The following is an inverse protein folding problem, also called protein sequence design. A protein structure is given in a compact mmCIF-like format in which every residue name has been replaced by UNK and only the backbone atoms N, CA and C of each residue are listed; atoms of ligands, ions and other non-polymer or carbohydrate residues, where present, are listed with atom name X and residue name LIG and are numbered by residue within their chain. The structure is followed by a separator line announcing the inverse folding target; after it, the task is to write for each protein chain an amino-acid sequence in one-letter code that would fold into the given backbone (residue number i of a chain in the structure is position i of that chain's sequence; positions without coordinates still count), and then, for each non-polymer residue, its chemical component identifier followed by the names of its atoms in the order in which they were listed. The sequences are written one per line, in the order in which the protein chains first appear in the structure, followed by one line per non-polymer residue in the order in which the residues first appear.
data_IF_480670761792
#
_entry.id   IF_480670761792
#
_cell.length_a   1.000
_cell.length_b   1.000
_cell.length_c   1.000
_cell.angle_alpha   90.00
_cell.angle_beta   90.00
_cell.angle_gamma   90.00
#
_symmetry.space_group_name_H-M   'P 1'
#
loop_
_entity.id
_entity.type
_entity.pdbx_description
1 polymer ?
#
# COMPACT_ATOMS: atom_id res chain seq x y z
N UNK A 1 2.57 -40.33 40.38
CA UNK A 1 2.30 -39.71 39.19
C UNK A 1 1.02 -40.29 38.19
N UNK A 2 -0.04 -39.60 39.17
CA UNK A 2 -1.15 -40.00 38.33
C UNK A 2 -1.54 -39.09 37.38
N UNK A 3 -1.62 -39.38 36.04
CA UNK A 3 -1.83 -38.40 34.84
C UNK A 3 -3.46 -38.48 35.01
N UNK A 4 -3.92 -37.07 35.25
CA UNK A 4 -5.21 -36.76 35.63
C UNK A 4 -6.11 -36.77 33.68
N UNK A 5 -7.10 -37.85 33.32
CA UNK A 5 -7.76 -37.62 32.25
C UNK A 5 -7.58 -36.52 31.86
N UNK A 6 -7.31 -36.23 30.36
CA UNK A 6 -7.54 -34.74 30.28
C UNK A 6 -9.28 -34.74 29.53
N UNK A 7 -10.14 -34.05 29.81
CA UNK A 7 -11.66 -33.82 29.90
C UNK A 7 -11.75 -34.13 28.50
N UNK A 8 -12.21 -34.95 27.44
CA UNK A 8 -12.70 -34.39 25.77
C UNK A 8 -13.03 -33.29 25.59
N UNK A 9 -13.45 -32.33 26.39
CA UNK A 9 -14.46 -31.13 26.35
C UNK A 9 -13.41 -30.09 25.63
N UNK A 10 -12.30 -30.29 26.69
CA UNK A 10 -11.02 -29.02 26.65
C UNK A 10 -10.63 -29.26 25.59
N UNK A 11 -10.53 -30.75 24.72
CA UNK A 11 -9.44 -30.71 23.49
C UNK A 11 -10.13 -30.34 22.36
N UNK A 12 -11.65 -30.50 22.48
CA UNK A 12 -12.03 -30.08 21.35
C UNK A 12 -12.26 -28.62 21.34
N UNK A 13 -12.74 -27.52 22.23
CA UNK A 13 -12.06 -26.22 22.35
C UNK A 13 -11.09 -25.39 21.78
N UNK A 14 -9.83 -26.50 22.29
CA UNK A 14 -8.53 -25.82 21.64
C UNK A 14 -8.14 -25.91 20.31
N UNK A 15 -8.53 -27.31 20.02
CA UNK A 15 -8.74 -27.45 18.31
C UNK A 15 -9.39 -26.27 17.75
N UNK A 16 -10.61 -25.70 17.93
CA UNK A 16 -11.67 -24.75 17.90
C UNK A 16 -10.65 -23.29 17.54
N UNK A 17 -10.25 -23.27 18.44
CA UNK A 17 -9.63 -21.79 18.68
C UNK A 17 -8.56 -21.66 17.97
N UNK A 18 -7.66 -23.06 17.78
CA UNK A 18 -6.35 -23.47 17.14
C UNK A 18 -6.82 -23.18 15.33
N UNK A 19 -7.80 -23.41 15.25
CA UNK A 19 -8.56 -23.61 13.89
C UNK A 19 -8.60 -22.00 12.82
N UNK A 20 -9.22 -21.09 14.51
CA UNK A 20 -9.59 -19.50 14.29
C UNK A 20 -8.54 -19.12 14.06
N UNK A 21 -7.40 -19.01 15.05
CA UNK A 21 -6.28 -18.53 15.10
C UNK A 21 -5.56 -18.61 13.44
N UNK A 22 -5.63 -19.78 12.38
CA UNK A 22 -4.82 -20.39 11.67
C UNK A 22 -5.52 -19.98 10.56
N UNK A 23 -7.07 -19.82 10.57
CA UNK A 23 -7.54 -18.51 10.04
C UNK A 23 -7.15 -17.19 9.69
N UNK A 24 -7.24 -16.77 10.57
CA UNK A 24 -7.07 -15.24 10.64
C UNK A 24 -5.58 -15.07 10.37
N UNK A 25 -4.46 -15.79 10.39
CA UNK A 25 -3.22 -15.82 10.17
C UNK A 25 -3.54 -15.72 8.54
N UNK A 26 -4.21 -16.86 7.91
CA UNK A 26 -4.23 -16.79 6.43
C UNK A 26 -4.68 -15.73 5.89
N UNK A 27 -5.51 -14.94 6.27
CA UNK A 27 -6.56 -14.25 5.57
C UNK A 27 -5.44 -12.85 5.94
N UNK A 28 -4.67 -12.84 6.67
CA UNK A 28 -3.32 -12.00 7.39
C UNK A 28 -2.68 -12.11 6.10
N UNK A 29 -2.21 -12.91 5.91
CA UNK A 29 -0.69 -13.52 4.91
C UNK A 29 -1.53 -13.37 3.23
N UNK A 30 -2.01 -13.65 3.19
CA UNK A 30 -3.17 -13.29 1.74
C UNK A 30 -3.64 -11.33 1.51
N UNK A 31 -3.53 -11.11 2.77
CA UNK A 31 -3.83 -9.40 2.97
C UNK A 31 -2.22 -8.74 2.60
N UNK A 32 -1.36 -9.17 2.91
CA UNK A 32 0.17 -8.82 3.00
C UNK A 32 0.72 -9.42 1.84
N UNK A 33 0.43 -10.35 0.83
CA UNK A 33 0.41 -10.69 -0.14
C UNK A 33 -0.01 -9.90 -1.25
N UNK A 34 -1.06 -9.30 -1.03
CA UNK A 34 -2.19 -8.41 -2.19
C UNK A 34 -1.47 -7.05 -1.62
N UNK A 35 -0.91 -6.72 -0.62
CA UNK A 35 -0.17 -5.41 -0.32
C UNK A 35 1.01 -5.91 -1.46
N UNK A 36 1.69 -6.08 -1.16
CA UNK A 36 3.17 -5.87 -2.04
C UNK A 36 3.20 -5.77 -3.28
N UNK A 37 1.53 -6.81 -3.85
CA UNK A 37 1.82 -6.98 -5.08
C UNK A 37 1.13 -5.44 -5.78
N UNK A 38 0.02 -4.80 -5.36
CA UNK A 38 0.12 -3.29 -5.11
C UNK A 38 1.53 -2.11 -5.40
N UNK A 39 1.95 -2.77 -4.05
CA UNK A 39 3.21 -1.98 -3.88
C UNK A 39 4.29 -1.90 -5.15
N UNK A 40 4.20 -3.34 -5.29
CA UNK A 40 4.99 -4.10 -6.95
C UNK A 40 4.75 -2.79 -7.98
N UNK A 41 3.17 -3.35 -8.60
CA UNK A 41 2.65 -2.16 -9.36
C UNK A 41 2.65 -0.64 -9.26
N UNK A 42 2.54 -0.37 -8.07
CA UNK A 42 2.94 1.59 -7.81
C UNK A 42 4.12 1.56 -8.03
N UNK A 43 5.34 0.64 -7.78
CA UNK A 43 7.00 0.73 -8.02
C UNK A 43 6.65 0.96 -10.00
N UNK A 44 6.88 0.07 -10.50
CA UNK A 44 6.51 -0.12 -12.00
C UNK A 44 6.00 1.14 -12.26
N UNK A 45 4.91 1.94 -12.16
CA UNK A 45 4.35 2.99 -12.66
C UNK A 45 4.84 4.32 -12.57
N UNK A 46 5.51 4.32 -11.17
CA UNK A 46 6.53 5.32 -10.83
C UNK A 46 8.01 5.12 -11.99
N UNK A 47 8.26 4.53 -11.80
CA UNK A 47 9.54 4.08 -12.58
C UNK A 47 9.42 4.42 -13.96
N UNK A 48 8.22 4.26 -14.74
CA UNK A 48 8.05 4.11 -16.24
C UNK A 48 7.14 5.76 -16.36
N UNK A 49 7.41 6.04 -15.27
CA UNK A 49 7.00 7.78 -15.80
C UNK A 49 8.50 8.52 -15.97
N UNK A 50 8.67 8.81 -17.11
CA UNK A 50 9.24 9.86 -17.29
C UNK A 50 9.25 11.51 -17.41
N UNK A 51 9.05 12.06 -15.64
CA UNK A 51 8.85 13.08 -15.75
C UNK A 51 9.47 14.33 -16.32
N UNK A 52 10.43 14.17 -16.92
CA UNK A 52 11.10 14.86 -18.23
C UNK A 52 10.23 15.40 -19.47
N UNK A 53 9.41 14.74 -19.85
CA UNK A 53 8.76 14.97 -20.92
C UNK A 53 7.33 15.63 -20.82
N UNK A 54 6.96 15.74 -19.46
CA UNK A 54 5.36 16.60 -19.21
C UNK A 54 5.71 17.80 -19.81
N UNK A 55 7.22 18.80 -19.59
CA UNK A 55 6.48 20.26 -19.53
C UNK A 55 7.26 20.27 -21.38
N UNK A 56 7.12 19.22 -21.91
CA UNK A 56 6.83 19.99 -23.35
C UNK A 56 5.53 19.31 -24.52
N UNK A 57 4.91 18.91 -23.86
CA UNK A 57 3.47 18.82 -24.30
C UNK A 57 2.41 19.75 -24.31
N UNK A 58 1.83 20.38 -25.40
CA UNK A 58 1.26 21.91 -25.74
C UNK A 58 -0.32 21.01 -25.82
N UNK A 59 -0.44 19.95 -25.74
CA UNK A 59 -1.84 19.20 -26.21
C UNK A 59 -2.73 19.07 -24.95
N UNK A 60 -4.30 19.50 -25.38
CA UNK A 60 -5.48 19.92 -24.58
C UNK A 60 -5.53 18.21 -24.12
N UNK A 61 -4.89 17.09 -25.08
CA UNK A 61 -5.03 15.83 -23.74
C UNK A 61 -4.20 15.19 -22.50
N UNK A 62 -3.02 16.46 -22.17
CA UNK A 62 -2.55 16.39 -21.22
C UNK A 62 -3.17 16.54 -20.15
N UNK A 63 -4.12 17.17 -20.08
CA UNK A 63 -5.17 17.60 -19.16
C UNK A 63 -6.07 15.96 -18.51
N UNK A 64 -6.18 15.31 -19.25
CA UNK A 64 -6.95 13.90 -19.23
C UNK A 64 -6.16 13.24 -18.93
N UNK A 65 -4.88 13.07 -19.13
CA UNK A 65 -3.63 12.62 -19.19
C UNK A 65 -3.25 12.30 -17.43
N UNK A 66 -3.21 14.15 -17.17
CA UNK A 66 -3.03 14.34 -15.81
C UNK A 66 -4.40 14.15 -14.67
N UNK A 67 -5.29 13.80 -15.19
CA UNK A 67 -6.58 13.84 -14.20
C UNK A 67 -6.68 12.12 -14.16
N UNK A 68 -6.72 11.09 -15.39
CA UNK A 68 -6.28 9.77 -15.06
C UNK A 68 -5.67 9.56 -14.18
N UNK A 69 -4.57 10.03 -14.54
CA UNK A 69 -3.03 9.83 -13.62
C UNK A 69 -3.77 9.39 -12.45
N UNK A 70 -4.30 10.91 -12.03
CA UNK A 70 -4.01 10.97 -10.34
C UNK A 70 -5.74 10.46 -9.50
N UNK A 71 -6.57 10.23 -10.58
CA UNK A 71 -7.56 9.01 -10.16
C UNK A 71 -7.17 7.87 -9.96
N UNK A 72 -6.47 7.40 -10.84
CA UNK A 72 -5.52 5.57 -10.94
C UNK A 72 -4.61 5.57 -9.73
N UNK A 73 -3.64 7.10 -9.08
CA UNK A 73 -3.24 6.78 -7.88
C UNK A 73 -3.91 6.61 -6.73
N UNK A 74 -5.19 7.74 -6.84
CA UNK A 74 -6.01 7.80 -6.26
C UNK A 74 -6.74 6.71 -5.37
N UNK A 75 -7.08 5.91 -6.80
CA UNK A 75 -7.72 4.37 -6.60
C UNK A 75 -6.70 3.21 -5.67
N UNK A 76 -5.49 3.03 -6.18
CA UNK A 76 -4.75 2.48 -5.65
C UNK A 76 -3.86 2.60 -4.36
N UNK A 77 -4.16 4.22 -3.91
CA UNK A 77 -4.16 4.91 -2.44
C UNK A 77 -5.12 4.07 -1.68
N UNK A 78 -6.23 4.50 -2.26
CA UNK A 78 -7.53 3.37 -1.53
C UNK A 78 -7.69 2.00 -1.08
N UNK A 79 -7.21 1.54 -1.94
CA UNK A 79 -6.69 -0.28 -2.17
C UNK A 79 -5.94 -0.46 -1.08
N UNK A 80 -4.34 0.13 -0.83
CA UNK A 80 -3.70 0.05 0.20
C UNK A 80 -4.11 0.72 1.43
N UNK A 81 -5.07 1.40 1.37
CA UNK A 81 -5.60 1.79 2.89
C UNK A 81 -7.04 0.67 3.58
N UNK A 82 -8.14 -0.32 2.63
CA UNK A 82 -8.28 -0.79 2.57
C UNK A 82 -7.88 -2.30 3.25
N UNK A 83 -6.64 -2.20 2.63
CA UNK A 83 -5.81 -3.60 2.75
C UNK A 83 -5.31 -3.24 4.13
N UNK A 84 -4.62 -2.18 4.38
CA UNK A 84 -4.13 -1.69 5.50
C UNK A 84 -5.22 -2.02 6.82
N UNK A 85 -6.07 -1.82 6.97
CA UNK A 85 -7.56 -1.71 7.60
C UNK A 85 -7.82 -2.86 7.73
N UNK A 86 -7.60 -4.32 7.38
CA UNK A 86 -7.73 -5.70 7.76
C UNK A 86 -6.49 -5.88 8.48
N UNK A 87 -5.10 -5.67 7.83
CA UNK A 87 -3.88 -5.66 8.97
C UNK A 87 -3.88 -5.46 9.83
N UNK A 88 -4.18 -3.56 10.20
CA UNK A 88 -4.65 -3.77 11.50
C UNK A 88 -5.69 -3.43 12.36
N UNK A 89 -6.57 -4.27 11.38
CA UNK A 89 -7.72 -4.37 12.65
C UNK A 89 -7.47 -5.57 13.93
N UNK A 90 -6.53 -4.67 15.00
CA UNK A 90 -6.73 -5.29 16.07
C UNK A 90 -7.50 -5.26 17.43
N UNK A 91 -6.55 -5.40 18.90
CA UNK A 91 -7.65 -5.52 19.82
C UNK A 91 -8.58 -4.15 19.56
N UNK A 92 -9.92 -4.51 20.27
CA UNK A 92 -10.90 -4.28 20.06
C UNK A 92 -11.40 -3.80 21.52
N UNK A 93 -11.17 -2.49 22.11
CA UNK A 93 -11.79 -2.07 23.22
C UNK A 93 -13.52 -2.50 23.15
N UNK A 94 -13.71 -2.59 25.02
CA UNK A 94 -15.42 -2.88 24.50
C UNK A 94 -16.45 -2.02 24.41
N UNK A 95 -16.11 -0.65 24.42
CA UNK A 95 -17.22 0.18 23.77
C UNK A 95 -17.05 -0.66 22.25
N UNK A 96 -15.76 -0.36 21.92
CA UNK A 96 -16.13 -1.04 20.35
C UNK A 96 -16.56 -2.65 19.45
N UNK A 97 -16.06 -3.56 21.11
CA UNK A 97 -16.82 -4.47 21.11
C UNK A 97 -18.55 -4.36 20.90
N UNK A 98 -19.11 -3.90 22.11
CA UNK A 98 -20.64 -3.74 22.16
C UNK A 98 -21.39 -2.53 20.79
N UNK A 99 -20.39 -1.79 20.44
CA UNK A 99 -20.94 -1.39 18.83
C UNK A 99 -20.58 -1.58 18.27
N UNK A 100 -19.83 -2.54 17.88
CA UNK A 100 -19.75 -3.74 16.60
C UNK A 100 -20.78 -4.64 16.66
N UNK A 101 -21.21 -5.64 17.67
CA UNK A 101 -22.16 -6.75 17.94
C UNK A 101 -23.81 -6.24 17.88
N UNK A 102 -23.62 -4.71 17.69
CA UNK A 102 -25.18 -3.83 17.81
C UNK A 102 -24.86 -3.51 16.05
N UNK A 103 -24.14 -3.96 15.23
CA UNK A 103 -23.97 -3.71 13.58
C UNK A 103 -24.93 -4.16 12.79
N UNK A 104 -26.05 -3.63 12.24
CA UNK A 104 -27.00 -4.63 11.76
C UNK A 104 -26.31 -5.43 10.11
N UNK A 105 -24.76 -4.79 9.95
CA UNK A 105 -24.49 -5.56 9.18
C UNK A 105 -23.90 -6.75 9.83
N UNK A 106 -23.04 -6.61 10.62
CA UNK A 106 -22.51 -7.89 11.39
C UNK A 106 -23.68 -8.76 11.99
N UNK A 107 -24.95 -8.20 12.74
CA UNK A 107 -25.46 -9.64 12.89
C UNK A 107 -25.78 -10.37 11.48
N UNK A 108 -26.21 -9.59 10.42
CA UNK A 108 -26.26 -10.70 9.06
C UNK A 108 -24.91 -11.95 9.02
N UNK A 109 -24.22 -11.45 9.19
CA UNK A 109 -22.59 -12.36 9.43
C UNK A 109 -22.89 -13.44 10.47
N UNK A 110 -22.84 -13.28 11.45
CA UNK A 110 -22.53 -13.53 12.80
C UNK A 110 -23.83 -13.36 13.50
N UNK A 111 -24.78 -14.19 14.72
CA UNK A 111 -25.55 -14.05 15.61
C UNK A 111 -24.42 -13.60 16.86
N UNK A 112 -23.72 -13.07 17.33
CA UNK A 112 -22.96 -12.79 17.88
C UNK A 112 -24.02 -13.20 19.69
N UNK A 113 -25.01 -12.26 19.66
CA UNK A 113 -25.71 -12.56 20.86
C UNK A 113 -26.56 -14.10 20.88
N UNK A 114 -25.48 -15.15 20.57
CA UNK A 114 -26.17 -16.44 20.32
C UNK A 114 -25.86 -17.00 22.56
N UNK A 115 -27.18 -17.40 22.80
CA UNK A 115 -26.97 -17.77 23.98
C UNK A 115 -25.96 -18.95 24.21
N UNK A 116 -25.47 -19.42 23.99
CA UNK A 116 -24.35 -20.25 23.55
C UNK A 116 -23.39 -19.88 23.63
N UNK A 117 -22.97 -19.00 23.05
CA UNK A 117 -21.48 -17.85 22.87
C UNK A 117 -21.20 -17.29 24.77
N UNK A 118 -22.41 -16.93 25.26
CA UNK A 118 -22.54 -15.97 26.39
C UNK A 118 -23.15 -16.73 27.14
N UNK A 119 -23.00 -17.67 27.38
CA UNK A 119 -22.88 -18.33 28.51
C UNK A 119 -24.30 -18.44 29.10
N UNK A 120 -25.21 -18.32 28.70
CA UNK A 120 -26.53 -18.12 28.97
C UNK A 120 -27.12 -16.72 29.11
N UNK A 121 -26.39 -15.32 28.82
CA UNK A 121 -26.82 -14.28 28.28
C UNK A 121 -27.68 -13.95 27.08
N UNK A 122 -28.66 -13.06 27.29
CA UNK A 122 -29.21 -13.03 26.37
C UNK A 122 -28.88 -11.74 25.15
N UNK A 123 -27.67 -11.34 25.91
CA UNK A 123 -27.17 -9.94 25.03
C UNK A 123 -25.80 -9.97 24.95
N UNK A 124 -24.84 -9.19 24.40
CA UNK A 124 -23.15 -9.00 25.09
C UNK A 124 -23.49 -7.56 25.84
N UNK A 125 -24.46 -7.05 25.65
CA UNK A 125 -24.53 -5.84 26.51
C UNK A 125 -24.59 -6.17 28.30
N UNK A 126 -25.28 -7.09 28.65
CA UNK A 126 -25.69 -7.39 29.51
C UNK A 126 -24.85 -8.30 29.85
N UNK A 127 -24.45 -9.22 28.84
CA UNK A 127 -22.65 -9.86 29.78
C UNK A 127 -22.01 -8.76 30.38
N UNK A 128 -21.34 -7.62 29.82
CA UNK A 128 -20.20 -6.87 30.08
C UNK A 128 -21.00 -5.98 31.44
N UNK A 129 -21.67 -5.68 31.54
CA UNK A 129 -22.51 -4.83 32.37
C UNK A 129 -22.49 -5.92 33.59
N UNK A 130 -23.07 -7.11 33.53
CA UNK A 130 -22.52 -7.93 34.50
C UNK A 130 -21.04 -8.48 34.99
N UNK A 131 -20.05 -8.31 33.78
CA UNK A 131 -18.88 -8.79 33.72
C UNK A 131 -17.82 -7.67 34.69
N UNK A 132 -18.46 -6.49 34.21
CA UNK A 132 -18.36 -4.84 35.16
C UNK A 132 -18.37 -4.84 36.58
N UNK A 133 -19.53 -5.04 36.61
CA UNK A 133 -20.26 -5.42 38.30
C UNK A 133 -19.68 -5.95 38.94
N UNK A 134 -19.28 -7.42 38.61
CA UNK A 134 -19.07 -8.65 39.24
C UNK A 134 -17.06 -8.32 39.13
N UNK A 135 -17.02 -7.91 38.50
CA UNK A 135 -15.10 -7.42 38.40
C UNK A 135 -15.28 -6.20 39.89
N UNK A 136 -16.08 -5.38 39.79
CA UNK A 136 -16.11 -4.16 40.63
C UNK A 136 -15.83 -4.68 42.12
N UNK A 137 -17.14 -5.80 42.09
CA UNK A 137 -16.84 -6.30 43.30
C UNK A 137 -16.25 -7.50 43.77
N UNK A 138 -15.11 -8.05 42.94
CA UNK A 138 -14.17 -8.36 43.37
C UNK A 138 -12.90 -7.64 43.53
N UNK A 139 -12.79 -7.07 42.72
CA UNK A 139 -12.13 -5.88 43.61
C UNK A 139 -12.20 -5.32 44.96
N UNK A 140 -13.32 -5.06 44.99
CA UNK A 140 -13.68 -4.49 46.81
C UNK A 140 -13.29 -5.41 47.71
N UNK A 141 -14.13 -7.20 47.38
CA UNK A 141 -13.45 -8.06 48.10
C UNK A 141 -12.06 -8.27 48.81
N UNK A 142 -11.33 -8.07 47.83
CA UNK A 142 -9.73 -8.48 47.75
C UNK A 142 -9.50 -7.04 49.00
N UNK A 143 -9.73 -5.77 48.27
CA UNK A 143 -9.07 -4.74 49.60
C UNK A 143 -9.66 -5.08 50.69
N UNK A 144 -11.39 -5.52 50.97
CA UNK A 144 -11.01 -5.97 52.14
C UNK A 144 -10.74 -7.07 52.80
N UNK A 145 -10.18 -8.11 52.18
CA UNK A 145 -9.54 -9.37 52.65
C UNK A 145 -10.95 -10.34 52.83
N UNK A 146 -11.97 -10.44 52.89
CA UNK A 146 -12.86 -11.30 52.68
C UNK A 146 -12.71 -12.57 51.73
N UNK A 147 -12.09 -13.14 52.52
CA UNK A 147 -11.58 -14.67 52.00
C UNK A 147 -12.50 -15.86 51.79
N UNK A 148 -13.95 -15.04 51.67
CA UNK A 148 -15.28 -15.88 51.66
C UNK A 148 -15.67 -15.73 50.10
N UNK A 149 -15.95 -14.14 50.14
CA UNK A 149 -16.90 -13.72 49.22
C UNK A 149 -15.76 -13.62 47.88
N UNK A 150 -14.22 -13.98 48.29
CA UNK A 150 -13.35 -13.64 47.06
C UNK A 150 -13.41 -15.65 47.19
N UNK A 151 -13.29 -16.26 47.70
CA UNK A 151 -13.16 -17.70 47.24
C UNK A 151 -15.05 -17.82 46.41
N UNK A 152 -15.76 -17.35 46.28
CA UNK A 152 -17.23 -17.57 45.79
C UNK A 152 -17.15 -16.85 44.57
N UNK A 153 -16.57 -15.53 44.50
CA UNK A 153 -16.43 -15.23 43.61
C UNK A 153 -15.52 -15.40 42.55
N UNK A 154 -14.50 -15.93 42.74
CA UNK A 154 -13.25 -16.57 42.02
C UNK A 154 -13.82 -17.58 41.01
N UNK A 155 -14.49 -18.46 41.08
CA UNK A 155 -15.32 -19.56 40.53
C UNK A 155 -16.07 -18.49 39.61
N UNK A 156 -17.03 -17.99 39.63
CA UNK A 156 -17.87 -17.11 38.94
C UNK A 156 -17.00 -16.43 37.87
N UNK A 157 -16.11 -15.74 38.74
CA UNK A 157 -15.23 -14.68 37.68
C UNK A 157 -14.00 -15.53 36.69
N UNK A 158 -13.38 -16.48 36.98
CA UNK A 158 -13.24 -17.92 36.44
C UNK A 158 -14.18 -18.01 34.88
N UNK A 159 -15.24 -18.33 35.50
CA UNK A 159 -16.20 -18.75 34.20
C UNK A 159 -16.56 -17.83 33.13
N UNK A 160 -16.53 -16.27 34.02
CA UNK A 160 -16.92 -15.00 32.80
C UNK A 160 -15.56 -14.39 32.45
N UNK A 161 -14.94 -14.80 32.64
CA UNK A 161 -12.94 -14.23 32.08
C UNK A 161 -13.38 -15.66 30.90
N UNK A 162 -13.39 -16.56 30.93
CA UNK A 162 -13.96 -17.80 30.14
C UNK A 162 -14.50 -17.09 28.29
N UNK A 163 -15.95 -17.10 28.76
CA UNK A 163 -16.28 -16.61 28.23
C UNK A 163 -16.27 -15.15 27.85
N UNK A 164 -15.69 -14.01 28.49
CA UNK A 164 -15.48 -12.58 27.85
C UNK A 164 -14.02 -13.63 26.66
N UNK A 165 -12.98 -14.54 26.98
CA UNK A 165 -12.16 -14.79 26.02
C UNK A 165 -13.09 -15.04 24.41
N UNK A 166 -13.57 -15.89 24.77
CA UNK A 166 -14.33 -16.75 23.68
C UNK A 166 -15.29 -16.07 22.75
N UNK A 167 -16.44 -15.16 23.24
CA UNK A 167 -16.43 -14.18 23.01
C UNK A 167 -15.83 -12.90 22.10
N UNK A 168 -14.55 -12.55 22.69
CA UNK A 168 -13.29 -11.93 22.16
C UNK A 168 -12.88 -12.12 21.21
N UNK A 169 -12.92 -13.76 20.99
CA UNK A 169 -12.30 -14.57 20.13
C UNK A 169 -12.95 -14.25 18.82
N UNK A 170 -14.19 -14.42 18.93
CA UNK A 170 -15.60 -14.76 17.52
C UNK A 170 -15.37 -13.36 17.33
N UNK A 171 -15.63 -12.13 18.11
CA UNK A 171 -15.48 -11.45 17.74
C UNK A 171 -14.62 -10.58 17.09
N UNK A 172 -13.49 -11.03 16.80
CA UNK A 172 -12.22 -10.54 16.44
C UNK A 172 -12.32 -11.37 15.07
N UNK A 173 -12.37 -12.56 15.31
CA UNK A 173 -12.20 -13.05 14.10
C UNK A 173 -13.21 -12.78 12.97
N UNK A 174 -14.84 -12.34 13.36
CA UNK A 174 -15.71 -11.55 12.61
C UNK A 174 -15.57 -10.70 12.64
N UNK A 175 -14.89 -9.24 12.75
CA UNK A 175 -14.57 -8.61 12.40
C UNK A 175 -13.56 -8.34 11.45
N UNK A 176 -12.77 -9.44 11.65
CA UNK A 176 -11.80 -9.25 10.18
C UNK A 176 -11.90 -9.66 9.31
N UNK A 177 -13.04 -11.06 9.41
CA UNK A 177 -13.89 -11.11 8.45
C UNK A 177 -14.60 -10.29 7.61
N UNK A 178 -15.23 -9.56 8.59
CA UNK A 178 -16.39 -8.60 7.78
C UNK A 178 -15.02 -7.30 6.92
N UNK A 179 -14.42 -6.95 7.33
CA UNK A 179 -13.81 -6.16 7.49
C UNK A 179 -12.63 -6.34 6.04
N UNK A 180 -12.17 -7.78 5.76
CA UNK A 180 -11.72 -8.37 4.57
C UNK A 180 -12.77 -8.29 3.49
N UNK A 181 -14.08 -8.44 3.77
CA UNK A 181 -15.12 -8.94 2.81
C UNK A 181 -15.32 -7.73 1.71
N UNK A 182 -15.49 -6.48 3.16
CA UNK A 182 -15.19 -5.44 2.52
C UNK A 182 -14.40 -4.66 1.40
N UNK A 183 -12.85 -5.23 1.85
CA UNK A 183 -11.42 -5.06 1.29
C UNK A 183 -11.68 -5.34 0.47
N UNK A 184 -12.09 -6.46 -0.29
CA UNK A 184 -11.82 -7.54 -1.43
C UNK A 184 -13.28 -6.64 -2.76
N UNK A 185 -14.51 -6.69 -1.66
CA UNK A 185 -15.40 -5.59 -2.57
C UNK A 185 -14.66 -4.10 -2.90
N UNK A 186 -13.81 -3.86 -1.98
CA UNK A 186 -13.19 -2.71 -2.67
C UNK A 186 -12.30 -2.49 -3.82
N UNK A 187 -11.76 -3.71 -3.78
CA UNK A 187 -10.17 -3.59 -4.24
C UNK A 187 -10.92 -3.89 -6.28
N UNK A 188 -11.73 -4.53 -6.01
CA UNK A 188 -12.66 -4.80 -7.18
C UNK A 188 -13.47 -3.83 -7.72
N UNK A 189 -13.75 -2.81 -7.10
CA UNK A 189 -14.58 -1.72 -7.76
C UNK A 189 -13.05 -0.37 -7.73
N UNK A 190 -12.35 -0.76 -7.09
CA UNK A 190 -10.94 0.20 -7.42
C UNK A 190 -10.01 0.14 -7.91
N UNK A 191 -9.79 -0.87 -8.30
CA UNK A 191 -9.18 -1.81 -9.55
C UNK A 191 -9.89 -1.22 -10.96
N UNK A 192 -11.13 -1.93 -11.09
CA UNK A 192 -11.49 -1.63 -12.53
C UNK A 192 -12.08 -0.07 -12.71
N UNK A 193 -11.87 0.54 -11.77
CA UNK A 193 -11.78 2.47 -11.58
C UNK A 193 -10.17 2.88 -12.54
N UNK A 194 -9.13 2.10 -11.43
CA UNK A 194 -7.79 2.48 -11.68
C UNK A 194 -7.86 1.33 -13.05
N UNK A 195 -8.13 0.94 -13.43
CA UNK A 195 -7.56 -0.22 -14.87
C UNK A 195 -8.46 1.14 -16.19
N UNK A 196 -9.51 1.49 -15.82
CA UNK A 196 -10.34 2.81 -16.96
C UNK A 196 -9.30 3.84 -16.61
N UNK A 197 -8.95 4.02 -15.26
CA UNK A 197 -8.34 5.35 -15.46
C UNK A 197 -6.82 5.50 -16.22
N UNK A 198 -5.99 4.26 -16.00
CA UNK A 198 -4.97 3.93 -16.91
C UNK A 198 -5.12 3.62 -18.62
N UNK A 199 -6.37 2.85 -18.65
CA UNK A 199 -6.70 2.85 -20.10
C UNK A 199 -7.23 4.02 -20.37
N UNK A 200 -7.64 4.84 -20.28
CA UNK A 200 -7.56 6.45 -20.52
C UNK A 200 -6.46 7.39 -20.52
N UNK A 201 -5.78 7.17 -19.84
CA UNK A 201 -4.51 7.64 -19.86
C UNK A 201 -3.07 7.26 -20.82
N UNK A 202 -3.19 6.72 -21.02
CA UNK A 202 -2.49 5.69 -22.28
C UNK A 202 -3.40 6.24 -23.40
N UNK A 203 -4.59 5.95 -23.51
CA UNK A 203 -4.84 6.81 -25.16
C UNK A 203 -4.54 8.00 -25.11
N UNK A 204 -4.73 9.00 -23.63
CA UNK A 204 -4.03 10.18 -23.68
C UNK A 204 -3.04 10.52 -24.63
N UNK A 205 -2.30 10.05 -23.92
CA UNK A 205 -0.72 10.00 -24.20
C UNK A 205 -0.67 9.42 -25.37
N UNK A 206 -0.85 8.40 -26.10
CA UNK A 206 -1.03 8.12 -27.31
C UNK A 206 -1.85 8.98 -28.03
N UNK A 207 -2.12 9.75 -28.33
CA UNK A 207 -2.79 10.77 -28.91
C UNK A 207 -1.76 12.32 -28.87
N UNK A 208 -0.81 12.31 -28.15
CA UNK A 208 0.82 13.50 -28.15
C UNK A 208 0.80 12.97 -29.66
N UNK A 209 1.43 13.68 -30.32
CA UNK A 209 2.23 13.53 -31.31
C UNK A 209 3.47 13.35 -30.59
N UNK A 210 3.96 11.85 -31.17
CA UNK A 210 5.39 11.52 -30.87
C UNK A 210 6.12 12.55 -31.14
N UNK A 211 6.78 12.93 -30.19
CA UNK A 211 8.24 14.14 -30.63
C UNK A 211 8.55 13.29 -31.91
N UNK A 212 8.35 14.66 -32.72
CA UNK A 212 8.81 14.72 -34.56
C UNK A 212 10.68 14.78 -34.17
N UNK A 213 11.21 13.55 -34.43
CA UNK A 213 12.33 13.58 -34.77
C UNK A 213 12.99 13.66 -36.07
N UNK A 214 13.35 15.24 -36.04
CA UNK A 214 14.34 16.02 -37.33
C UNK A 214 15.53 15.29 -37.63
N UNK A 215 15.55 14.52 -37.96
CA UNK A 215 16.30 13.80 -38.82
C UNK A 215 17.55 15.29 -39.50
N UNK A 216 18.44 15.75 -38.98
CA UNK A 216 19.57 16.44 -39.52
C UNK A 216 19.80 16.56 -40.91
N UNK A 217 19.94 16.19 -42.52
CA UNK A 217 20.55 16.02 -43.64
C UNK A 217 20.89 17.32 -44.22
N UNK A 218 22.09 17.21 -44.23
CA UNK A 218 23.43 16.79 -44.13
C UNK A 218 23.71 17.09 -42.24
N UNK A 219 24.51 16.14 -42.02
CA UNK A 219 24.57 16.20 -40.78
C UNK A 219 25.66 17.94 -40.26
N UNK A 220 24.94 18.23 -39.08
CA UNK A 220 25.34 20.13 -39.60
C UNK A 220 26.36 19.78 -37.90
N UNK A 221 27.22 20.92 -38.33
CA UNK A 221 28.21 21.26 -37.75
C UNK A 221 27.55 21.52 -35.91
N UNK A 222 28.28 21.54 -34.51
CA UNK A 222 27.46 22.49 -33.75
C UNK A 222 28.83 22.23 -32.32
N UNK A 223 28.43 23.64 -31.32
CA UNK A 223 29.02 23.19 -30.19
C UNK A 223 28.13 23.05 -29.45
N UNK A 224 28.77 22.61 -27.99
CA UNK A 224 28.14 21.90 -26.95
C UNK A 224 28.91 22.50 -25.79
N UNK A 225 28.07 23.37 -25.40
CA UNK A 225 28.54 24.17 -24.00
C UNK A 225 27.62 23.04 -23.17
N UNK A 226 28.42 22.31 -22.28
CA UNK A 226 28.14 21.47 -21.04
C UNK A 226 27.79 22.13 -20.12
N UNK A 227 26.85 21.68 -18.91
CA UNK A 227 26.58 22.15 -17.70
C UNK A 227 27.24 21.06 -16.50
N UNK A 228 27.61 22.10 -15.75
CA UNK A 228 28.36 21.20 -14.54
C UNK A 228 27.87 19.51 -14.01
N UNK A 229 26.82 19.44 -14.12
CA UNK A 229 26.16 18.07 -14.06
C UNK A 229 26.60 17.52 -15.71
N UNK A 230 26.09 17.80 -16.80
CA UNK A 230 26.65 17.43 -17.83
C UNK A 230 28.00 17.22 -17.91
N UNK A 231 29.07 17.58 -17.54
CA UNK A 231 30.50 17.79 -17.23
C UNK A 231 30.77 16.02 -16.51
N UNK A 232 30.30 16.12 -15.72
CA UNK A 232 30.75 15.28 -14.61
C UNK A 232 29.52 13.82 -15.14
N UNK A 233 28.46 13.54 -15.51
CA UNK A 233 28.05 12.86 -16.65
C UNK A 233 28.89 12.06 -17.58
N UNK A 234 29.69 13.01 -18.65
CA UNK A 234 29.94 12.71 -19.71
C UNK A 234 31.48 12.60 -20.13
N UNK A 235 32.18 12.75 -18.43
CA UNK A 235 33.16 12.56 -18.08
C UNK A 235 34.08 11.72 -18.35
N UNK A 236 33.36 10.05 -17.73
CA UNK A 236 34.02 8.74 -18.36
C UNK A 236 33.95 8.30 -19.35
N UNK A 237 33.25 9.31 -20.65
CA UNK A 237 32.88 8.96 -22.11
C UNK A 237 33.72 9.35 -22.60
N UNK A 238 33.82 11.27 -22.82
CA UNK A 238 34.31 11.92 -23.02
C UNK A 238 36.40 12.27 -23.17
N UNK A 239 36.08 12.09 -21.85
CA UNK A 239 37.42 12.86 -20.87
C UNK A 239 37.74 13.65 -19.82
N UNK A 240 38.27 14.08 -19.39
CA UNK A 240 38.03 15.39 -18.25
C UNK A 240 38.39 16.22 -19.17
N UNK A 241 39.35 16.50 -19.71
CA UNK A 241 39.89 17.29 -20.56
C UNK A 241 38.64 17.66 -21.67
N UNK A 242 38.30 17.01 -21.99
CA UNK A 242 37.14 17.38 -23.01
C UNK A 242 36.09 18.24 -22.66
N UNK A 243 35.41 17.85 -20.90
CA UNK A 243 34.01 17.96 -20.84
C UNK A 243 34.74 19.41 -20.03
N UNK A 244 35.92 19.91 -19.59
CA UNK A 244 36.51 21.07 -18.94
C UNK A 244 36.63 21.86 -20.29
N UNK A 245 36.55 21.96 -21.66
CA UNK A 245 36.45 22.86 -22.67
C UNK A 245 34.96 23.48 -22.57
N UNK A 246 34.84 24.67 -22.66
CA UNK A 246 33.92 26.07 -22.75
C UNK A 246 33.07 25.30 -23.75
N UNK A 247 33.47 24.59 -24.60
CA UNK A 247 32.38 24.47 -26.49
C UNK A 247 33.22 22.91 -26.69
N UNK A 248 32.66 22.15 -26.84
CA UNK A 248 33.03 20.87 -27.35
C UNK A 248 32.43 21.22 -28.49
N UNK A 249 33.03 20.33 -29.82
CA UNK A 249 33.02 20.60 -31.32
C UNK A 249 32.26 19.18 -31.30
N UNK A 250 30.75 19.24 -32.09
CA UNK A 250 29.86 17.90 -32.27
C UNK A 250 29.37 18.39 -33.79
N UNK A 251 29.02 17.10 -34.21
CA UNK A 251 28.16 16.62 -35.02
C UNK A 251 26.43 16.15 -34.91
N UNK A 252 25.47 17.71 -35.00
CA UNK A 252 24.27 16.94 -34.88
C UNK A 252 23.76 16.35 -36.04
N UNK A 253 22.98 14.46 -35.43
CA UNK A 253 22.59 14.22 -35.77
C UNK A 253 20.76 14.35 -36.16
N UNK A 254 20.24 14.40 -35.36
CA UNK A 254 19.12 14.77 -35.29
C UNK A 254 18.44 15.31 -33.55
N UNK A 255 17.09 15.84 -33.85
CA UNK A 255 16.70 16.79 -33.08
C UNK A 255 15.25 16.04 -32.73
N UNK A 256 15.26 15.93 -31.33
CA UNK A 256 13.92 14.79 -30.64
C UNK A 256 13.74 14.85 -29.50
N UNK A 257 12.08 15.63 -29.69
CA UNK A 257 11.83 15.91 -28.23
C UNK A 257 12.60 17.40 -27.64
N UNK A 258 13.46 18.10 -27.83
CA UNK A 258 14.31 18.85 -27.76
C UNK A 258 15.62 18.31 -26.92
N UNK A 259 15.81 17.11 -27.39
CA UNK A 259 17.13 16.98 -26.99
C UNK A 259 17.82 16.55 -28.06
N UNK A 260 18.78 16.85 -28.09
CA UNK A 260 19.77 16.83 -29.52
C UNK A 260 20.27 15.50 -29.55
N UNK A 261 20.59 14.24 -30.56
CA UNK A 261 21.54 13.23 -30.71
C UNK A 261 22.76 13.56 -31.46
N UNK A 262 24.05 13.55 -30.76
CA UNK A 262 25.05 14.96 -31.44
C UNK A 262 26.23 13.07 -31.30
N UNK A 263 27.38 13.41 -32.25
CA UNK A 263 28.61 12.78 -32.05
C UNK A 263 29.61 13.37 -31.91
N UNK A 264 30.80 13.71 -30.56
CA UNK A 264 31.67 14.64 -30.23
C UNK A 264 32.96 14.47 -31.64
N UNK A 265 33.57 15.20 -32.27
CA UNK A 265 34.70 15.53 -32.74
C UNK A 265 35.79 14.71 -32.23
N UNK A 266 36.55 13.92 -33.15
CA UNK A 266 37.72 13.40 -32.27
C UNK A 266 38.75 14.67 -31.94
N UNK A 267 39.36 14.82 -31.21
CA UNK A 267 40.53 15.76 -30.38
C UNK A 267 41.40 15.46 -29.64
N UNK A 268 42.92 15.71 -29.87
CA UNK A 268 43.71 15.37 -28.92
C UNK A 268 43.13 14.51 -27.18
N UNK A 269 41.98 15.67 -26.91
CA UNK A 269 41.61 15.59 -25.67
C UNK A 269 39.71 15.24 -25.56
N UNK A 270 39.59 14.69 -26.76
CA UNK A 270 37.78 14.70 -26.55
C UNK A 270 38.12 12.94 -27.53
N UNK A 271 37.35 12.16 -27.21
CA UNK A 271 36.74 10.90 -27.13
C UNK A 271 35.58 11.12 -28.23
N UNK A 272 35.04 10.50 -29.41
CA UNK A 272 34.42 10.05 -30.72
C UNK A 272 33.40 9.59 -29.92
N UNK A 273 32.46 9.77 -29.18
CA UNK A 273 31.18 9.24 -28.81
C UNK A 273 30.03 10.00 -29.25
N UNK A 274 28.94 9.34 -29.54
CA UNK A 274 27.40 9.19 -29.72
C UNK A 274 26.47 9.42 -28.37
N UNK A 275 26.28 10.23 -28.29
CA UNK A 275 25.15 10.52 -27.02
C UNK A 275 24.22 11.64 -27.29
N UNK A 276 22.90 11.65 -26.53
CA UNK A 276 21.98 12.22 -26.55
C UNK A 276 22.04 13.61 -25.34
N UNK A 277 22.19 15.01 -25.69
CA UNK A 277 22.01 16.44 -25.05
C UNK A 277 20.74 16.75 -24.61
N UNK A 278 19.85 16.78 -23.26
CA UNK A 278 18.70 17.49 -23.04
C UNK A 278 19.40 19.27 -22.31
N UNK A 279 18.32 19.68 -22.06
CA UNK A 279 19.12 21.31 -21.58
C UNK A 279 19.24 20.70 -20.29
N UNK A 280 19.39 19.87 -19.10
CA UNK A 280 19.85 19.47 -18.23
C UNK A 280 22.13 19.08 -18.30
N UNK A 281 22.08 18.69 -19.28
CA UNK A 281 23.31 18.27 -20.09
C UNK A 281 24.07 19.63 -20.47
N UNK A 282 23.43 19.90 -21.60
CA UNK A 282 23.62 20.81 -21.82
C UNK A 282 23.28 22.04 -23.16
N UNK A 283 23.52 22.81 -23.30
CA UNK A 283 23.14 23.65 -24.81
C UNK A 283 23.89 23.58 -26.15
N UNK A 284 23.14 23.22 -27.20
CA UNK A 284 23.54 22.96 -28.50
C UNK A 284 23.56 24.18 -29.60
N UNK A 285 24.50 25.11 -29.93
CA UNK A 285 24.45 26.09 -30.83
C UNK A 285 25.08 25.57 -32.21
N UNK A 286 24.22 25.61 -33.03
CA UNK A 286 24.26 25.43 -34.56
C UNK A 286 25.29 26.23 -34.71
N UNK A 287 26.33 26.24 -35.46
CA UNK A 287 27.14 27.09 -36.53
C UNK A 287 26.60 27.09 -37.76
N UNK A 288 26.38 28.92 -38.24
CA UNK A 288 25.78 29.09 -39.40
C UNK A 288 26.30 28.57 -40.88
#
# INVERSE_FOLDING_TARGET
MSGEPSNPVETEQEKISEQMEDKKKQLRETAKWILTGFGAIAAALLAGINLSSISKVTSPYIYFAMISFLVALTAVFLEIYLVSQVLTCGSMNEQQMRRFVNDRQVQKISNLNNVLLLDGYLTVDKFFDDYDEKGARFETAKKEKDFKTLDEMNQEMKKMVQTYFNLRDEISFTSVKFTYKKAIQGIFIFGAIAALAIAVFAWSVGKTPAAVTMFVNPPAAAQLTLTEAGQQALAPSLGEKCVAQPAVAVILLSVEGGSFDVVSQPTADCAVVRFKVSADVGQVKTQP
#
